data_IF_526126468753
#
_entry.id   IF_526126468753
#
_cell.length_a   1.000
_cell.length_b   1.000
_cell.length_c   1.000
_cell.angle_alpha   90.00
_cell.angle_beta   90.00
_cell.angle_gamma   90.00
#
_symmetry.space_group_name_H-M   'P 1'
#
loop_
_entity.id
_entity.type
_entity.pdbx_description
1 polymer ?
#
# COMPACT_ATOMS: atom_id res chain seq x y z
N UNK A 1 -6.77 34.76 16.28
CA UNK A 1 -7.12 33.25 15.26
C UNK A 1 -8.50 32.80 16.04
N UNK A 2 -9.23 32.43 15.45
CA UNK A 2 -10.97 32.00 16.23
C UNK A 2 -10.45 30.16 16.60
N UNK A 3 -11.01 29.91 17.41
CA UNK A 3 -10.80 28.43 18.36
C UNK A 3 -11.32 27.20 16.73
N UNK A 4 -12.46 27.20 16.23
CA UNK A 4 -12.20 26.79 15.15
C UNK A 4 -11.65 26.80 13.79
N UNK A 5 -10.90 28.03 13.49
CA UNK A 5 -9.85 28.51 12.20
C UNK A 5 -8.46 27.28 12.96
N UNK A 6 -8.26 27.54 14.42
CA UNK A 6 -7.16 26.62 15.05
C UNK A 6 -7.26 25.47 14.71
N UNK A 7 -8.93 24.55 15.26
CA UNK A 7 -8.78 22.83 15.04
C UNK A 7 -8.87 22.69 13.78
N UNK A 8 -9.42 23.49 12.50
CA UNK A 8 -9.38 23.02 10.66
C UNK A 8 -8.27 23.18 10.84
N UNK A 9 -7.06 23.85 11.26
CA UNK A 9 -5.92 24.35 10.52
C UNK A 9 -4.94 23.07 10.77
N UNK A 10 -5.18 22.88 11.58
CA UNK A 10 -4.79 21.58 12.98
C UNK A 10 -4.89 20.27 12.61
N UNK A 11 -6.26 20.41 11.99
CA UNK A 11 -6.68 18.72 11.46
C UNK A 11 -6.01 18.48 9.84
N UNK A 12 -5.76 20.00 9.31
CA UNK A 12 -5.68 20.02 7.76
C UNK A 12 -4.29 19.50 7.48
N UNK A 13 -3.62 19.80 8.61
CA UNK A 13 -2.07 19.31 8.79
C UNK A 13 -1.45 17.86 9.19
N UNK A 14 -2.94 17.89 10.18
CA UNK A 14 -2.04 16.49 10.41
C UNK A 14 -2.72 15.18 9.59
N UNK A 15 -3.66 15.38 8.84
CA UNK A 15 -4.25 14.73 7.62
C UNK A 15 -3.38 14.72 6.72
N UNK A 16 -2.35 15.94 6.33
CA UNK A 16 -1.26 15.51 5.48
C UNK A 16 -0.04 15.36 5.57
N UNK A 17 0.34 15.05 6.81
CA UNK A 17 0.98 14.66 7.72
C UNK A 17 1.02 13.50 7.40
N UNK A 18 -0.26 12.36 7.92
CA UNK A 18 -0.34 11.24 7.95
C UNK A 18 -0.37 10.58 6.48
N UNK A 19 -0.68 11.10 5.47
CA UNK A 19 -1.03 11.37 3.90
C UNK A 19 0.48 10.98 3.76
N UNK A 20 1.52 12.17 4.08
CA UNK A 20 3.15 11.85 3.59
C UNK A 20 3.57 10.52 3.94
N UNK A 21 3.37 10.12 5.48
CA UNK A 21 3.68 9.32 5.87
C UNK A 21 3.40 8.14 5.45
N UNK A 22 1.79 8.01 5.21
CA UNK A 22 1.36 6.44 4.11
C UNK A 22 1.91 6.70 2.76
N UNK A 23 2.11 7.78 1.95
CA UNK A 23 3.33 8.08 0.73
C UNK A 23 4.10 7.23 0.91
N UNK A 24 5.42 8.06 1.81
CA UNK A 24 6.56 7.29 2.13
C UNK A 24 6.72 6.02 2.33
N UNK A 25 5.87 5.77 2.90
CA UNK A 25 5.76 4.07 3.63
C UNK A 25 5.54 2.98 2.23
N UNK A 26 4.36 3.64 1.37
CA UNK A 26 4.27 2.59 0.34
C UNK A 26 5.32 2.76 -0.87
N UNK A 27 5.46 3.90 -1.17
CA UNK A 27 7.12 4.28 -2.06
C UNK A 27 8.19 3.17 -1.68
N UNK A 28 8.33 3.46 -0.10
CA UNK A 28 9.51 2.73 0.18
C UNK A 28 9.64 1.07 -0.02
N UNK A 29 8.22 0.58 0.51
CA UNK A 29 7.77 -0.60 0.06
C UNK A 29 7.77 -1.29 -1.51
N UNK A 30 6.71 -0.07 -2.29
CA UNK A 30 7.10 -0.97 -3.59
C UNK A 30 8.64 -0.74 -4.35
N UNK A 31 9.42 0.46 -3.98
CA UNK A 31 10.93 0.68 -4.20
C UNK A 31 12.00 -0.61 -3.76
N UNK A 32 11.59 -1.19 -2.67
CA UNK A 32 12.10 -2.00 -2.01
C UNK A 32 11.83 -3.25 -2.50
N UNK A 33 11.19 -3.94 -2.50
CA UNK A 33 9.82 -4.91 -3.12
C UNK A 33 9.91 -4.91 -4.67
N UNK A 34 10.65 -4.43 -5.92
CA UNK A 34 10.08 -4.26 -7.43
C UNK A 34 9.64 -5.50 -7.96
N UNK A 35 9.40 -6.49 -7.04
CA UNK A 35 8.59 -7.62 -7.50
C UNK A 35 8.05 -7.75 -6.53
N UNK A 36 6.50 -7.35 -6.14
CA UNK A 36 6.11 -7.77 -4.67
C UNK A 36 5.54 -9.46 -4.61
N UNK A 37 5.36 -9.66 -5.72
CA UNK A 37 5.13 -11.57 -6.20
C UNK A 37 6.47 -12.24 -5.76
N UNK A 38 7.45 -11.90 -5.30
CA UNK A 38 8.51 -12.37 -5.53
C UNK A 38 8.92 -12.16 -3.64
N UNK A 39 8.80 -11.00 -3.48
CA UNK A 39 9.08 -10.69 -2.40
C UNK A 39 7.77 -11.21 -1.07
N UNK A 40 6.85 -11.72 -2.34
CA UNK A 40 5.57 -12.48 -0.99
C UNK A 40 5.65 -14.38 -1.10
N UNK A 41 5.96 -14.68 -2.39
CA UNK A 41 6.31 -16.27 -2.48
C UNK A 41 7.83 -16.77 -2.73
N UNK A 42 8.38 -15.66 -2.55
CA UNK A 42 10.09 -16.02 -2.30
C UNK A 42 9.94 -16.34 -3.70
N UNK A 43 11.15 -18.16 -3.15
CA UNK A 43 11.33 -19.17 -4.18
C UNK A 43 10.58 -19.25 -5.06
N UNK A 44 9.07 -19.54 -4.87
CA UNK A 44 8.24 -19.86 -5.56
C UNK A 44 7.66 -19.16 -6.33
N UNK A 45 7.87 -18.06 -6.15
CA UNK A 45 7.78 -17.30 -7.41
C UNK A 45 8.36 -17.49 -8.76
N UNK A 46 9.69 -18.18 -8.56
CA UNK A 46 10.28 -18.42 -9.78
C UNK A 46 10.11 -19.46 -9.98
N UNK A 47 9.31 -20.53 -9.12
CA UNK A 47 9.30 -22.23 -9.39
C UNK A 47 7.65 -22.19 -10.41
N UNK A 48 6.85 -21.66 -9.90
CA UNK A 48 5.41 -21.28 -10.41
C UNK A 48 4.86 -19.50 -11.10
N UNK A 49 5.35 -19.31 -12.53
CA UNK A 49 4.95 -17.79 -12.95
C UNK A 49 3.27 -18.21 -12.78
N UNK A 50 2.47 -19.05 -13.27
CA UNK A 50 1.31 -18.99 -13.38
C UNK A 50 0.75 -18.29 -12.05
N UNK A 51 1.15 -19.19 -10.91
CA UNK A 51 0.35 -18.93 -9.58
C UNK A 51 1.07 -17.55 -9.62
N UNK A 52 2.14 -16.68 -9.89
CA UNK A 52 2.62 -15.46 -9.93
C UNK A 52 1.86 -14.03 -10.25
N UNK A 53 1.64 -14.94 -11.69
CA UNK A 53 0.34 -14.10 -12.17
C UNK A 53 -0.93 -14.20 -11.77
N UNK A 54 -1.54 -15.42 -11.19
CA UNK A 54 -2.97 -15.20 -10.46
C UNK A 54 -2.07 -14.81 -9.45
N UNK A 55 -1.77 -14.27 -8.21
CA UNK A 55 -1.24 -13.82 -7.54
C UNK A 55 -1.65 -11.90 -7.78
N UNK A 56 -0.84 -11.60 -8.44
CA UNK A 56 -0.59 -10.49 -9.74
C UNK A 56 -1.99 -9.61 -10.11
N UNK A 57 -2.89 -10.48 -10.21
CA UNK A 57 -4.40 -10.13 -11.03
C UNK A 57 -4.91 -9.71 -9.70
N UNK A 58 -5.06 -10.89 -8.70
CA UNK A 58 -5.91 -10.97 -7.48
C UNK A 58 -5.22 -9.32 -6.78
N UNK A 59 -4.49 -8.86 -6.54
CA UNK A 59 -3.78 -8.37 -5.63
C UNK A 59 -3.65 -6.84 -6.78
N UNK A 60 -4.02 -6.56 -7.74
CA UNK A 60 -4.18 -5.56 -8.54
C UNK A 60 -2.59 -4.93 -8.78
N UNK A 61 -1.84 -6.17 -8.36
CA UNK A 61 -0.02 -5.39 -8.89
C UNK A 61 -0.21 -5.24 -10.10
N UNK A 62 -0.99 -5.78 -11.77
CA UNK A 62 -0.17 -5.05 -12.66
C UNK A 62 -1.45 -4.10 -13.18
N UNK A 63 -1.75 -3.24 -12.58
CA UNK A 63 -2.71 -2.04 -12.41
C UNK A 63 -1.78 -0.97 -12.09
N UNK A 64 -1.73 0.24 -12.55
CA UNK A 64 -1.15 1.30 -12.72
C UNK A 64 -0.72 2.03 -11.41
N UNK A 65 0.34 2.40 -10.84
CA UNK A 65 0.66 2.20 -9.34
C UNK A 65 0.12 3.68 -8.57
N UNK A 66 -1.00 4.37 -9.55
CA UNK A 66 -1.80 5.37 -8.80
C UNK A 66 -3.17 3.85 -8.69
N UNK A 67 -3.32 3.29 -9.33
CA UNK A 67 -4.30 2.53 -8.68
C UNK A 67 -4.29 1.29 -7.50
N UNK A 68 -2.66 1.04 -7.34
CA UNK A 68 -2.84 0.50 -6.32
C UNK A 68 -2.71 1.29 -5.07
N UNK A 69 -2.21 2.64 -5.07
CA UNK A 69 -1.97 3.20 -4.28
C UNK A 69 -3.52 3.46 -3.69
N UNK A 70 -4.23 3.69 -4.22
CA UNK A 70 -6.00 3.85 -3.69
C UNK A 70 -6.54 2.96 -3.42
N UNK A 71 -5.89 1.39 -3.89
CA UNK A 71 -6.40 -0.06 -3.00
C UNK A 71 -5.66 0.07 -1.50
N UNK A 72 -4.08 0.87 -1.82
CA UNK A 72 -3.85 0.95 -0.30
C UNK A 72 -4.27 1.55 0.62
N UNK A 73 -4.75 3.07 0.28
CA UNK A 73 -5.07 3.93 0.98
C UNK A 73 -7.06 3.48 1.68
N UNK A 74 -7.72 3.07 0.49
CA UNK A 74 -9.05 2.42 0.80
C UNK A 74 -8.88 1.36 2.12
N UNK A 75 -7.92 0.52 1.50
CA UNK A 75 -7.15 -0.68 2.73
C UNK A 75 -7.52 -0.31 4.05
N UNK A 76 -6.74 0.51 4.05
CA UNK A 76 -5.89 1.49 5.08
C UNK A 76 -7.03 1.89 5.83
N UNK A 77 -7.82 2.91 5.59
CA UNK A 77 -9.36 3.60 5.95
C UNK A 77 -10.36 2.65 6.10
N UNK A 78 -9.76 0.89 5.96
CA UNK A 78 -10.96 0.02 5.77
C UNK A 78 -10.36 -0.89 7.39
N UNK A 79 -9.01 -0.45 7.69
CA UNK A 79 -8.37 -1.04 8.65
C UNK A 79 -7.85 -2.55 8.34
N UNK A 80 -7.96 -2.66 6.88
CA UNK A 80 -6.99 -3.78 6.05
C UNK A 80 -5.70 -2.83 5.83
N UNK A 81 -4.65 -3.65 6.73
CA UNK A 81 -3.30 -3.47 7.07
C UNK A 81 -2.47 -4.13 5.38
N UNK A 82 -3.11 -4.73 4.78
CA UNK A 82 -2.60 -5.88 4.17
C UNK A 82 -2.29 -7.18 4.45
N UNK A 83 -1.67 -8.03 3.81
CA UNK A 83 -1.34 -9.36 3.61
C UNK A 83 -0.29 -10.05 3.73
N UNK A 84 -0.02 -10.50 4.96
CA UNK A 84 1.15 -10.65 5.42
C UNK A 84 1.42 -12.58 4.85
N UNK A 85 2.86 -12.94 4.12
CA UNK A 85 2.69 -14.26 3.41
C UNK A 85 3.12 -15.05 4.30
N UNK A 86 3.59 -14.33 5.44
CA UNK A 86 4.61 -15.08 6.56
C UNK A 86 3.06 -16.39 7.30
N UNK A 87 2.29 -16.40 6.91
CA UNK A 87 1.35 -17.53 7.29
C UNK A 87 0.67 -18.11 6.53
N UNK A 88 0.98 -19.48 5.87
CA UNK A 88 1.19 -20.27 4.77
C UNK A 88 1.83 -20.71 4.44
#
# INVERSE_FOLDING_TARGET
MNLPQYVLRRLFFAVIVVLSVITITFVLSHYVGSDVIVAWLGKSAALHPQLAQLYAAKYHLNEPIWVQYYYYIVGLLQGNFGYSPSRG
#
